data_IF_069891494773
#
_entry.id   IF_069891494773
#
_cell.length_a   1.000
_cell.length_b   1.000
_cell.length_c   1.000
_cell.angle_alpha   90.00
_cell.angle_beta   90.00
_cell.angle_gamma   90.00
#
_symmetry.space_group_name_H-M   'P 1'
#
loop_
_entity.id
_entity.type
_entity.pdbx_description
1 polymer ?
#
# COMPACT_ATOMS: atom_id res chain seq x y z
N UNK A 1 -13.72 0.91 -23.27
CA UNK A 1 -13.91 0.73 -22.09
C UNK A 1 -15.00 1.34 -21.32
N UNK A 2 -16.18 0.87 -20.76
CA UNK A 2 -17.03 1.32 -20.15
C UNK A 2 -16.92 0.80 -18.66
N UNK A 3 -17.00 1.81 -17.63
CA UNK A 3 -16.49 1.34 -16.33
C UNK A 3 -17.47 1.86 -15.68
N UNK A 4 -18.60 1.54 -15.35
CA UNK A 4 -19.70 1.29 -13.90
C UNK A 4 -19.05 1.02 -12.30
N UNK A 5 -19.17 1.94 -12.02
CA UNK A 5 -18.58 2.12 -10.68
C UNK A 5 -19.75 2.17 -9.80
N UNK A 6 -19.84 1.07 -9.19
CA UNK A 6 -20.74 1.04 -8.27
C UNK A 6 -20.17 0.65 -6.78
N UNK A 7 -18.95 0.83 -6.23
CA UNK A 7 -18.25 0.50 -5.48
C UNK A 7 -16.71 1.29 -5.53
N UNK A 8 -16.53 2.48 -4.67
CA UNK A 8 -15.53 3.25 -4.37
C UNK A 8 -14.63 2.89 -4.07
N UNK A 9 -13.25 3.07 -4.82
CA UNK A 9 -11.85 2.06 -4.40
C UNK A 9 -10.96 2.91 -5.21
N UNK A 10 -9.68 2.16 -4.82
CA UNK A 10 -8.33 2.26 -5.65
C UNK A 10 -8.58 1.35 -6.72
N UNK A 11 -8.36 1.69 -7.74
CA UNK A 11 -7.55 0.86 -8.71
C UNK A 11 -6.66 0.50 -9.53
N UNK A 12 -5.83 -0.17 -9.22
CA UNK A 12 -4.71 -0.38 -10.58
C UNK A 12 -4.98 -1.58 -11.87
N UNK A 13 -4.60 -0.59 -12.92
CA UNK A 13 -4.62 -0.87 -13.99
C UNK A 13 -3.60 -0.54 -14.77
N UNK A 14 -2.61 -2.33 -15.67
CA UNK A 14 -1.59 -2.28 -15.46
C UNK A 14 -1.67 -3.70 -16.82
N UNK A 15 -0.39 -3.45 -17.70
CA UNK A 15 -0.42 -4.23 -18.48
C UNK A 15 -0.15 -5.98 -18.21
N UNK A 16 -0.64 -7.08 -18.22
CA UNK A 16 -0.90 -8.16 -17.54
C UNK A 16 0.61 -9.03 -18.03
N UNK A 17 1.59 -8.19 -18.83
CA UNK A 17 2.93 -8.73 -19.07
C UNK A 17 3.99 -7.69 -17.76
N UNK A 18 4.42 -8.72 -17.18
CA UNK A 18 5.16 -9.04 -15.90
C UNK A 18 6.62 -7.53 -16.25
N UNK A 19 6.94 -7.56 -17.41
CA UNK A 19 8.25 -6.62 -17.58
C UNK A 19 7.90 -5.16 -17.98
N UNK A 20 6.76 -4.93 -18.41
CA UNK A 20 5.94 -3.90 -18.59
C UNK A 20 5.55 -3.32 -17.52
N UNK A 21 4.80 -4.27 -16.44
CA UNK A 21 4.37 -3.98 -15.20
C UNK A 21 5.74 -3.38 -14.30
N UNK A 22 7.08 -3.97 -14.51
CA UNK A 22 8.11 -3.57 -13.77
C UNK A 22 8.47 -2.33 -14.18
N UNK A 23 8.51 -1.83 -15.49
CA UNK A 23 8.91 -0.84 -16.36
C UNK A 23 7.82 0.30 -15.88
N UNK A 24 6.99 0.23 -15.29
CA UNK A 24 5.86 1.08 -15.01
C UNK A 24 5.48 1.43 -15.61
N UNK A 25 4.28 0.25 -16.14
CA UNK A 25 3.23 0.58 -17.48
C UNK A 25 1.89 0.11 -16.30
N UNK A 26 2.00 0.60 -15.39
CA UNK A 26 0.72 1.04 -14.29
C UNK A 26 0.35 1.82 -14.07
N UNK A 27 -1.62 2.59 -14.34
CA UNK A 27 -1.93 3.89 -13.45
C UNK A 27 -2.98 3.12 -12.53
N UNK A 28 -2.78 3.86 -11.47
CA UNK A 28 -3.50 4.18 -10.57
C UNK A 28 -5.02 4.84 -10.80
N UNK A 29 -5.94 4.05 -10.41
CA UNK A 29 -7.22 5.05 -10.70
C UNK A 29 -8.22 5.42 -9.54
N UNK A 30 -8.40 6.43 -8.65
CA UNK A 30 -9.27 6.68 -7.63
C UNK A 30 -10.34 6.91 -8.02
N UNK A 31 -11.23 6.18 -7.61
CA UNK A 31 -13.38 6.66 -7.61
C UNK A 31 -13.42 6.94 -6.48
N UNK A 32 -14.11 8.19 -6.49
CA UNK A 32 -14.76 8.02 -5.37
C UNK A 32 -14.01 9.49 -4.39
N UNK A 33 -14.38 9.65 -2.80
CA UNK A 33 -13.43 10.43 -2.10
C UNK A 33 -13.10 9.49 -1.01
N UNK A 34 -12.06 10.18 -0.51
CA UNK A 34 -11.24 9.27 0.95
C UNK A 34 -12.05 8.58 1.93
N UNK A 35 -13.49 9.52 1.97
CA UNK A 35 -14.25 8.92 3.11
C UNK A 35 -15.27 7.91 2.65
N UNK A 36 -15.14 7.60 1.49
CA UNK A 36 -16.31 6.81 0.82
C UNK A 36 -15.33 5.51 1.36
N UNK A 37 -14.50 5.02 1.10
CA UNK A 37 -13.12 4.31 1.07
C UNK A 37 -13.93 3.60 2.62
N UNK A 38 -13.81 1.90 2.84
CA UNK A 38 -13.67 1.32 4.08
C UNK A 38 -12.79 1.24 4.68
N UNK A 39 -13.09 1.70 6.26
CA UNK A 39 -11.50 1.80 6.92
C UNK A 39 -11.06 0.45 6.65
N UNK A 40 -9.53 0.57 7.15
CA UNK A 40 -8.49 -0.19 6.85
C UNK A 40 -8.42 -1.28 7.82
N UNK A 41 -8.36 -2.79 7.49
CA UNK A 41 -8.55 -3.53 8.44
C UNK A 41 -8.08 -4.05 9.30
N UNK A 42 -8.04 -4.57 10.66
CA UNK A 42 -7.02 -4.69 11.47
C UNK A 42 -6.06 -5.54 10.81
N UNK A 43 -4.54 -5.34 11.20
CA UNK A 43 -3.31 -5.95 10.32
C UNK A 43 -3.15 -5.90 9.74
N UNK A 44 -3.67 -4.66 8.59
CA UNK A 44 -3.50 -4.31 7.48
C UNK A 44 -2.06 -3.73 7.61
N UNK A 45 -0.91 -4.31 6.82
CA UNK A 45 0.79 -3.57 6.51
C UNK A 45 0.46 -2.27 6.73
N UNK A 46 1.69 -2.08 7.53
CA UNK A 46 1.79 -0.58 7.07
C UNK A 46 2.64 -0.59 6.64
N UNK A 47 2.99 0.62 5.86
CA UNK A 47 4.40 1.30 4.79
C UNK A 47 5.10 1.97 6.23
N UNK A 48 7.05 0.72 6.05
CA UNK A 48 7.41 1.44 7.06
C UNK A 48 8.99 0.85 6.59
N UNK A 49 10.13 1.64 7.58
CA UNK A 49 11.77 1.43 7.36
C UNK A 49 11.94 -0.26 7.20
N UNK A 50 12.53 -0.68 6.31
CA UNK A 50 12.76 -2.10 6.47
C UNK A 50 14.32 -2.11 7.69
N UNK A 51 13.81 -2.84 8.33
CA UNK A 51 14.36 -2.73 9.75
C UNK A 51 15.04 -4.23 9.70
N UNK A 52 16.50 -4.76 9.49
CA UNK A 52 16.63 -5.98 9.71
C UNK A 52 16.78 -6.52 10.76
N UNK A 53 16.53 -7.68 11.02
CA UNK A 53 16.00 -8.63 12.61
C UNK A 53 17.28 -8.38 13.21
N UNK A 54 18.23 -7.92 12.93
CA UNK A 54 19.84 -7.33 13.56
C UNK A 54 19.38 -5.95 14.28
N UNK A 55 18.69 -5.20 13.51
CA UNK A 55 18.22 -3.34 14.23
C UNK A 55 17.12 -4.00 15.27
N UNK A 56 16.82 -5.02 15.79
CA UNK A 56 15.54 -4.95 17.07
C UNK A 56 16.33 -4.54 18.46
N UNK A 57 16.70 -3.26 18.54
CA UNK A 57 17.28 -2.84 19.72
C UNK A 57 16.58 -3.36 21.07
N UNK A 58 17.61 -4.17 21.59
CA UNK A 58 16.82 -4.42 22.83
C UNK A 58 16.22 -3.54 23.80
N UNK A 59 14.89 -3.39 24.49
CA UNK A 59 14.28 -2.26 24.99
C UNK A 59 14.67 -2.13 26.44
N UNK A 60 15.89 -2.74 26.69
CA UNK A 60 16.81 -1.81 28.13
C UNK A 60 17.93 -0.71 27.43
N UNK A 61 18.04 -0.49 26.63
CA UNK A 61 19.04 0.38 25.47
C UNK A 61 18.55 1.93 25.80
N UNK A 62 16.94 2.11 26.02
CA UNK A 62 16.71 3.61 26.20
C UNK A 62 16.51 3.14 28.12
N UNK A 63 17.65 2.84 29.02
CA UNK A 63 17.86 3.99 30.18
C UNK A 63 19.44 3.92 30.09
N UNK A 64 19.36 5.81 30.32
CA UNK A 64 20.55 6.32 30.90
C UNK A 64 21.24 6.98 29.73
N UNK A 65 21.28 7.92 29.42
CA UNK A 65 21.65 9.10 29.61
C UNK A 65 20.29 10.35 29.25
#
# INVERSE_FOLDING_TARGET
MHLKTTRLCWWLFHCHFLPHLFNGMSLVIRIGEQEDLPHTPKGFPKCGNFMPNFYKKNPKSRRNT
#
